data_IF_393829966112
#
_entry.id   IF_393829966112
#
_cell.length_a   1.000
_cell.length_b   1.000
_cell.length_c   1.000
_cell.angle_alpha   90.00
_cell.angle_beta   90.00
_cell.angle_gamma   90.00
#
_symmetry.space_group_name_H-M   'P 1'
#
loop_
_entity.id
_entity.type
_entity.pdbx_description
1 polymer ?
#
# COMPACT_ATOMS: atom_id res chain seq x y z
N UNK A 1 22.18 2.94 10.99
CA UNK A 1 21.52 1.89 11.56
C UNK A 1 20.31 1.45 10.10
N UNK A 2 20.95 0.54 9.52
CA UNK A 2 20.52 0.01 8.46
C UNK A 2 18.74 -0.21 8.89
N UNK A 3 17.92 0.35 8.36
CA UNK A 3 16.56 0.50 8.27
C UNK A 3 15.72 0.09 6.77
N UNK A 4 16.74 -0.60 6.24
CA UNK A 4 15.91 -0.83 5.13
C UNK A 4 14.68 -1.89 5.34
N UNK A 5 14.17 -1.79 6.55
CA UNK A 5 12.54 -2.21 6.25
C UNK A 5 11.72 -2.39 5.18
N UNK A 6 12.32 -3.27 4.38
CA UNK A 6 11.51 -3.43 2.97
C UNK A 6 9.66 -3.63 3.45
N UNK A 7 8.74 -2.11 3.34
CA UNK A 7 7.39 -2.75 3.87
C UNK A 7 6.61 -3.36 2.39
N UNK A 8 6.21 -4.53 3.44
CA UNK A 8 5.20 -4.99 2.01
C UNK A 8 3.70 -4.67 2.53
N UNK A 9 3.37 -4.34 1.45
CA UNK A 9 2.14 -3.97 1.27
C UNK A 9 1.07 -4.52 0.23
N UNK A 10 -0.68 -5.08 0.89
CA UNK A 10 -1.59 -5.71 0.08
C UNK A 10 -2.31 -4.38 -0.30
N UNK A 11 -2.66 -3.91 -1.65
CA UNK A 11 -3.69 -3.14 -2.42
C UNK A 11 -4.35 -3.67 -2.81
N UNK A 12 -6.08 -3.00 -2.38
CA UNK A 12 -6.61 -3.51 -2.42
C UNK A 12 -7.45 -2.48 -3.60
N UNK A 13 -7.55 -2.42 -4.91
CA UNK A 13 -8.29 -1.40 -5.64
C UNK A 13 -9.16 -0.79 -5.77
N UNK A 14 -10.05 -1.69 -5.71
CA UNK A 14 -11.36 -2.00 -5.38
C UNK A 14 -12.05 -1.44 -4.04
N UNK A 15 -11.65 -1.79 -3.08
CA UNK A 15 -11.98 -1.27 -1.55
C UNK A 15 -10.84 -0.14 -1.58
N UNK A 16 -10.30 0.57 -2.62
CA UNK A 16 -9.20 1.58 -1.97
C UNK A 16 -8.70 1.55 -0.81
N UNK A 17 -7.94 0.32 -0.49
CA UNK A 17 -7.23 0.77 1.14
C UNK A 17 -5.81 -0.21 0.80
N UNK A 18 -4.96 0.15 1.25
CA UNK A 18 -3.79 -0.59 1.79
C UNK A 18 -3.26 -0.95 2.75
N UNK A 19 -2.89 -2.40 2.66
CA UNK A 19 -2.40 -3.15 4.23
C UNK A 19 -1.27 -3.35 4.56
N UNK A 20 -0.63 -3.19 5.03
CA UNK A 20 0.88 -2.58 5.75
C UNK A 20 0.49 -4.84 6.13
N UNK A 21 1.20 -5.68 5.29
CA UNK A 21 1.80 -6.93 5.30
C UNK A 21 3.05 -7.57 5.63
N UNK A 22 3.77 -6.91 6.32
CA UNK A 22 5.48 -7.28 6.19
C UNK A 22 5.29 -8.05 7.51
N UNK A 23 4.46 -8.12 8.42
CA UNK A 23 4.30 -9.18 9.58
C UNK A 23 3.22 -10.54 9.02
N UNK A 24 2.70 -10.49 8.04
CA UNK A 24 2.00 -11.60 7.49
C UNK A 24 3.01 -12.43 6.39
N UNK A 25 2.72 -14.21 6.95
CA UNK A 25 3.68 -14.69 6.10
C UNK A 25 2.86 -14.57 4.25
N UNK A 26 2.92 -13.58 3.65
CA UNK A 26 2.40 -13.54 2.26
C UNK A 26 2.95 -14.31 1.64
N UNK A 27 2.81 -14.97 0.31
CA UNK A 27 3.24 -15.31 -1.11
C UNK A 27 3.90 -14.88 -1.61
N UNK A 28 5.35 -14.55 -1.95
CA UNK A 28 6.06 -13.51 -2.48
C UNK A 28 5.64 -13.46 -4.22
N UNK A 29 5.31 -14.66 -4.85
CA UNK A 29 5.13 -14.86 -6.04
C UNK A 29 4.57 -13.62 -7.32
N UNK A 30 3.83 -12.40 -6.19
CA UNK A 30 3.58 -11.37 -7.17
C UNK A 30 4.52 -10.34 -6.35
N UNK A 31 5.18 -10.11 -6.21
CA UNK A 31 5.25 -9.07 -5.44
C UNK A 31 6.15 -7.85 -6.26
N UNK A 32 5.70 -6.54 -6.03
CA UNK A 32 6.18 -5.35 -7.57
C UNK A 32 7.28 -4.59 -6.19
N UNK A 33 8.63 -4.53 -6.54
CA UNK A 33 9.28 -3.43 -6.07
C UNK A 33 9.31 -2.25 -5.89
N UNK A 34 8.98 -0.93 -5.52
CA UNK A 34 9.12 0.31 -5.57
C UNK A 34 9.97 0.73 -4.49
N UNK A 35 10.79 1.76 -5.04
CA UNK A 35 11.67 2.39 -3.99
C UNK A 35 11.43 3.82 -3.62
N UNK A 36 10.00 3.75 -3.42
CA UNK A 36 9.66 4.75 -2.40
C UNK A 36 8.85 4.03 -1.18
N UNK A 37 8.01 5.07 -0.96
CA UNK A 37 6.95 4.79 0.41
C UNK A 37 5.73 4.22 -0.53
N UNK A 38 4.64 3.91 -0.01
CA UNK A 38 3.63 3.48 -0.52
C UNK A 38 2.62 4.33 -0.37
N UNK A 39 2.90 5.50 0.18
CA UNK A 39 2.23 7.34 -0.33
C UNK A 39 2.38 7.50 -1.66
N UNK A 40 4.31 7.53 -1.94
CA UNK A 40 4.77 7.76 -3.42
C UNK A 40 4.26 6.81 -4.51
N UNK A 41 3.90 5.62 -4.15
CA UNK A 41 3.56 4.53 -5.22
C UNK A 41 2.16 4.71 -5.66
N UNK A 42 1.12 5.74 -4.17
CA UNK A 42 -0.16 5.32 -4.53
C UNK A 42 -0.21 6.56 -5.27
N UNK A 43 0.60 7.91 -4.92
CA UNK A 43 0.25 9.12 -5.49
C UNK A 43 0.94 8.85 -7.15
N UNK A 44 1.91 8.15 -7.34
CA UNK A 44 2.69 8.12 -8.73
C UNK A 44 1.36 7.30 -9.11
N UNK A 45 0.62 6.33 -8.98
CA UNK A 45 -0.79 5.37 -9.86
C UNK A 45 -1.93 6.85 -9.93
N UNK A 46 -1.42 7.65 -9.56
CA UNK A 46 -2.76 8.90 -9.28
C UNK A 46 -4.38 8.47 -8.51
N UNK A 47 -3.69 7.58 -7.41
CA UNK A 47 -4.50 8.14 -5.98
C UNK A 47 -4.91 9.26 -5.56
N UNK A 48 -6.23 9.72 -5.32
CA UNK A 48 -5.89 11.16 -4.61
C UNK A 48 -6.46 10.96 -3.29
N UNK A 49 -5.85 11.92 -2.32
CA UNK A 49 -6.17 11.72 -0.91
C UNK A 49 -5.87 10.35 -0.14
N UNK A 50 -4.87 10.11 0.01
CA UNK A 50 -3.85 8.86 1.04
C UNK A 50 -4.31 9.45 2.08
N UNK A 51 -4.51 8.81 3.24
CA UNK A 51 -4.61 8.47 4.94
C UNK A 51 -4.43 7.52 4.88
N UNK A 52 -3.13 7.73 5.91
CA UNK A 52 -2.49 6.68 6.86
C UNK A 52 -3.19 6.40 8.28
N UNK A 53 -3.05 5.25 8.71
CA UNK A 53 -3.76 5.17 9.86
C UNK A 53 -2.86 3.47 10.86
N UNK A 54 -2.23 4.59 11.80
CA UNK A 54 -1.39 3.25 12.64
C UNK A 54 -2.59 2.97 13.25
N UNK A 55 -3.02 1.48 13.53
CA UNK A 55 -3.33 1.36 14.68
C UNK A 55 -2.67 0.54 15.91
N UNK A 56 -2.34 0.98 16.85
CA UNK A 56 -1.03 0.33 17.57
C UNK A 56 -0.77 -1.19 17.55
N UNK A 57 -2.46 -1.93 17.42
CA UNK A 57 -2.49 -3.33 17.71
C UNK A 57 -2.77 -4.07 16.81
N UNK A 58 -3.23 -3.34 15.70
CA UNK A 58 -3.17 -3.61 14.30
C UNK A 58 -2.11 -3.38 13.08
N UNK A 59 -2.18 -4.27 11.67
CA UNK A 59 -1.34 -3.92 10.99
C UNK A 59 -1.52 -2.34 10.52
N UNK A 60 -0.68 -1.43 9.93
CA UNK A 60 -0.95 -0.27 9.66
C UNK A 60 -1.51 -0.45 7.82
N UNK A 61 -2.79 0.90 7.87
CA UNK A 61 -3.52 0.87 6.79
C UNK A 61 -3.29 2.06 6.21
N UNK A 62 -3.72 2.14 4.68
CA UNK A 62 -3.97 3.79 4.12
C UNK A 62 -5.55 3.54 3.36
N UNK A 63 -6.06 4.37 3.59
CA UNK A 63 -7.23 4.93 2.86
C UNK A 63 -6.85 5.83 1.52
N UNK A 64 -7.57 5.65 0.66
CA UNK A 64 -7.06 6.37 -1.06
C UNK A 64 -8.39 6.67 -1.25
N UNK A 65 -8.64 7.67 -2.08
CA UNK A 65 -9.59 8.48 -3.37
C UNK A 65 -8.82 7.55 -4.27
N UNK A 66 -9.83 7.54 -5.30
CA UNK A 66 -9.63 7.79 -7.04
C UNK A 66 -10.62 8.37 -7.44
N UNK A 67 -10.68 9.33 -8.37
CA UNK A 67 -10.93 9.79 -8.80
C UNK A 67 -10.78 9.10 -10.42
N UNK A 68 -10.13 7.71 -10.74
CA UNK A 68 -10.17 7.12 -11.93
C UNK A 68 -11.45 6.18 -11.62
N UNK A 69 -11.44 6.38 -12.78
CA UNK A 69 -12.15 5.08 -13.05
C UNK A 69 -11.47 3.88 -13.88
N UNK A 70 -10.79 3.00 -12.94
CA UNK A 70 -9.93 2.46 -13.04
C UNK A 70 -10.27 0.63 -13.46
N UNK A 71 -10.90 0.85 -14.98
CA UNK A 71 -11.18 -0.46 -15.97
C UNK A 71 -9.59 -0.86 -15.93
N UNK A 72 -9.11 -1.91 -15.13
CA UNK A 72 -8.05 -2.98 -15.49
C UNK A 72 -8.58 -3.51 -17.05
N UNK A 73 -7.96 -3.37 -17.92
CA UNK A 73 -7.84 -3.99 -18.87
C UNK A 73 -6.53 -4.99 -19.08
#
# INVERSE_FOLDING_TARGET
MNGNEEELWEIDYEKRFALDVSELNVVKEKVVKYPGTIEDYLREKGFEEVHFHESGTLPSHAHYGSKRSCSFR
#
